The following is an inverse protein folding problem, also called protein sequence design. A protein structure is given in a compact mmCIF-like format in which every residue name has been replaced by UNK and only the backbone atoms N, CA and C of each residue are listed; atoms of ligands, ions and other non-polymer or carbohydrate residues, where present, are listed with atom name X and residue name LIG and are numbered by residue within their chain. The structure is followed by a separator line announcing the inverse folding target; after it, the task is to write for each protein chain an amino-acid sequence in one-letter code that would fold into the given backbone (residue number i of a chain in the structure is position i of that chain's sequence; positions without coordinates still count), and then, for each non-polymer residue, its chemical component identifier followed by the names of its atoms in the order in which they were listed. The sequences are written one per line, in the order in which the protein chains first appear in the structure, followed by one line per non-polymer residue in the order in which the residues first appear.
data_IF_621569686989
#
_entry.id   IF_621569686989
#
_cell.length_a   1.000
_cell.length_b   1.000
_cell.length_c   1.000
_cell.angle_alpha   90.00
_cell.angle_beta   90.00
_cell.angle_gamma   90.00
#
_symmetry.space_group_name_H-M   'P 1'
#
loop_
_entity.id
_entity.type
_entity.pdbx_description
1 polymer ?
#
# COMPACT_ATOMS: atom_id res chain seq x y z
N UNK A 1 7.98 -1.80 -10.52
CA UNK A 1 7.27 -2.70 -10.56
C UNK A 1 6.61 -3.16 -9.22
N UNK A 2 5.21 -3.14 -9.17
CA UNK A 2 5.07 -4.25 -7.66
C UNK A 2 4.51 -5.37 -8.35
N UNK A 3 4.66 -6.58 -7.56
CA UNK A 3 4.69 -7.68 -8.36
C UNK A 3 3.04 -8.08 -7.80
N UNK A 4 2.87 -8.62 -8.73
CA UNK A 4 1.33 -9.06 -9.28
C UNK A 4 0.99 -10.26 -8.09
N UNK A 5 1.59 -11.05 -6.86
CA UNK A 5 1.81 -12.39 -6.61
C UNK A 5 2.12 -11.42 -4.58
N UNK A 6 1.50 -12.16 -3.96
CA UNK A 6 1.95 -11.96 -2.63
C UNK A 6 2.72 -12.56 -1.96
N UNK A 7 3.62 -12.30 -1.17
CA UNK A 7 5.30 -13.32 -0.64
C UNK A 7 5.02 -12.71 0.98
N UNK A 8 5.86 -13.74 1.39
CA UNK A 8 6.00 -13.50 2.88
C UNK A 8 5.11 -13.55 3.60
N UNK A 9 4.08 -14.63 3.45
CA UNK A 9 2.75 -14.97 4.58
C UNK A 9 3.16 -15.80 5.64
N UNK A 10 2.60 -14.87 6.69
CA UNK A 10 2.67 -15.54 8.26
C UNK A 10 3.81 -14.74 9.31
N UNK A 11 4.65 -13.72 8.38
CA UNK A 11 5.49 -12.32 8.95
C UNK A 11 5.44 -11.35 9.39
N UNK A 12 5.50 -10.62 10.42
CA UNK A 12 5.11 -9.49 10.80
C UNK A 12 5.81 -8.40 9.64
N UNK A 13 5.07 -7.20 10.08
CA UNK A 13 5.48 -5.86 9.14
C UNK A 13 6.89 -5.85 9.22
N UNK A 14 7.91 -5.65 10.45
CA UNK A 14 9.32 -5.55 10.02
C UNK A 14 10.21 -6.87 10.10
N UNK A 15 9.41 -8.21 9.66
CA UNK A 15 10.22 -9.47 9.39
C UNK A 15 10.08 -9.15 7.64
N UNK A 16 9.22 -8.98 7.42
CA UNK A 16 8.66 -8.37 5.97
C UNK A 16 9.73 -7.23 5.30
N UNK A 17 9.81 -6.48 5.88
CA UNK A 17 10.57 -4.99 5.19
C UNK A 17 11.90 -5.61 5.67
N UNK A 18 12.92 -6.26 6.80
CA UNK A 18 14.02 -7.17 6.23
C UNK A 18 14.43 -7.72 5.66
N UNK A 19 13.33 -8.82 5.10
CA UNK A 19 13.56 -9.79 4.12
C UNK A 19 13.68 -8.96 2.84
N UNK A 20 12.43 -7.86 2.88
CA UNK A 20 12.50 -7.28 1.34
C UNK A 20 13.82 -6.73 0.89
N UNK A 21 14.54 -6.01 2.58
CA UNK A 21 15.46 -5.39 1.71
C UNK A 21 16.70 -6.31 1.54
N UNK A 22 16.98 -7.53 2.32
CA UNK A 22 17.76 -8.59 2.28
C UNK A 22 17.88 -8.59 0.66
N UNK A 23 16.52 -9.01 -0.07
CA UNK A 23 16.76 -9.43 -1.55
C UNK A 23 16.36 -7.70 -2.31
N UNK A 24 16.83 -6.85 -2.30
CA UNK A 24 17.58 -5.36 -2.74
C UNK A 24 16.14 -5.17 -3.31
N UNK A 25 14.55 -5.27 -2.16
CA UNK A 25 13.51 -5.61 -2.93
C UNK A 25 12.85 -4.42 -1.54
N UNK A 26 11.44 -3.75 -1.73
CA UNK A 26 10.82 -2.99 -0.65
C UNK A 26 9.95 -3.51 -0.71
N UNK A 27 8.62 -3.42 0.32
CA UNK A 27 6.72 -3.56 0.48
C UNK A 27 6.84 -2.29 -0.39
N UNK A 28 5.32 -2.42 -0.81
CA UNK A 28 4.59 -0.89 -1.70
C UNK A 28 4.46 -0.04 -0.52
N UNK A 29 4.52 1.26 -0.51
CA UNK A 29 4.09 2.53 -0.30
C UNK A 29 2.54 2.27 -0.62
N UNK A 30 2.14 3.39 0.19
CA UNK A 30 0.75 3.18 0.60
C UNK A 30 -0.16 3.49 -1.29
N UNK A 31 0.69 4.98 -2.00
CA UNK A 31 0.71 4.87 -3.04
C UNK A 31 0.73 4.45 -3.93
N UNK A 32 1.70 3.75 -4.21
CA UNK A 32 2.32 2.74 -5.19
C UNK A 32 1.16 1.56 -4.40
N UNK A 33 1.11 0.90 -3.92
CA UNK A 33 -0.19 0.13 -3.93
C UNK A 33 -1.74 0.60 -4.75
N UNK A 34 -1.99 2.38 -4.02
CA UNK A 34 -2.97 2.73 -4.71
C UNK A 34 -3.20 2.58 -6.37
N UNK A 35 -1.96 3.25 -6.95
CA UNK A 35 -1.77 3.48 -8.18
C UNK A 35 -1.27 1.72 -9.13
N UNK A 36 -1.26 0.61 -8.27
CA UNK A 36 -1.16 -0.60 -9.03
C UNK A 36 -2.85 -0.83 -8.73
N UNK A 37 -3.72 -0.69 -7.92
CA UNK A 37 -4.81 -0.85 -7.75
C UNK A 37 -5.65 -0.46 -9.26
N UNK A 38 -5.41 1.31 -9.13
CA UNK A 38 -6.02 2.02 -10.35
C UNK A 38 -6.17 1.13 -11.79
N UNK A 39 -4.26 0.90 -11.62
CA UNK A 39 -3.59 0.04 -13.15
C UNK A 39 -4.80 -0.85 -13.55
N UNK A 40 -4.87 -1.54 -12.64
CA UNK A 40 -5.78 -3.35 -12.91
C UNK A 40 -6.86 -3.08 -12.57
N UNK A 41 -7.68 -2.24 -11.90
CA UNK A 41 -9.28 -1.50 -12.18
C UNK A 41 -9.44 -1.10 -13.77
N UNK A 42 -8.22 -0.42 -14.41
CA UNK A 42 -8.39 0.34 -15.45
C UNK A 42 -8.09 -0.54 -16.82
N UNK A 43 -7.32 -1.84 -16.50
CA UNK A 43 -7.17 -2.85 -17.69
C UNK A 43 -8.65 -3.99 -18.10
N UNK A 44 -8.80 -3.67 -18.98
CA UNK A 44 -10.02 -4.78 -19.59
C UNK A 44 -9.59 -6.25 -20.00
N UNK A 45 -8.48 -6.66 -19.10
CA UNK A 45 -8.23 -8.10 -18.97
C UNK A 45 -8.36 -8.98 -18.39
N UNK A 46 -8.69 -10.44 -18.53
CA UNK A 46 -8.91 -11.57 -17.42
C UNK A 46 -7.59 -11.42 -16.32
N UNK A 47 -6.33 -11.12 -16.38
CA UNK A 47 -5.20 -11.15 -15.83
C UNK A 47 -5.78 -10.19 -14.47
N UNK A 48 -5.72 -8.89 -15.30
CA UNK A 48 -6.11 -7.97 -13.99
C UNK A 48 -7.62 -7.77 -13.55
N UNK A 49 -8.67 -8.55 -14.30
CA UNK A 49 -9.81 -8.72 -13.18
C UNK A 49 -9.32 -10.04 -12.30
N UNK A 50 -8.98 -10.71 -12.24
CA UNK A 50 -7.93 -11.70 -11.58
C UNK A 50 -6.94 -11.05 -10.03
N UNK A 51 -6.33 -10.64 -10.95
CA UNK A 51 -5.49 -9.27 -9.48
C UNK A 51 -6.17 -8.63 -9.05
N UNK A 52 -7.56 -7.96 -9.41
CA UNK A 52 -8.44 -7.00 -8.52
C UNK A 52 -9.15 -7.60 -8.09
N UNK A 53 -9.94 -8.79 -8.42
CA UNK A 53 -10.29 -9.72 -6.97
C UNK A 53 -9.39 -10.66 -6.45
N UNK A 54 -8.64 -10.71 -6.24
CA UNK A 54 -7.86 -11.11 -5.22
C UNK A 54 -7.69 -9.90 -4.54
N UNK A 55 -7.97 -8.84 -4.78
CA UNK A 55 -7.31 -7.86 -3.95
C UNK A 55 -8.48 -7.37 -3.01
N UNK A 56 -9.60 -7.48 -3.86
CA UNK A 56 -10.43 -6.37 -3.59
C UNK A 56 -11.80 -7.44 -3.29
N UNK A 57 -12.00 -8.72 -3.62
CA UNK A 57 -13.08 -9.30 -3.86
C UNK A 57 -13.31 -9.68 -2.00
N UNK A 58 -14.72 -9.41 -1.85
CA UNK A 58 -15.00 -9.50 -0.34
C UNK A 58 -15.15 -11.32 -0.29
N UNK A 59 -14.82 -11.74 1.13
CA UNK A 59 -14.73 -13.06 0.98
C UNK A 59 -14.14 -13.73 2.35
N UNK A 60 -13.01 -14.82 2.06
CA UNK A 60 -11.97 -15.18 2.99
C UNK A 60 -10.95 -14.13 3.32
N UNK A 61 -10.94 -14.06 4.67
CA UNK A 61 -9.82 -12.35 5.20
C UNK A 61 -8.58 -12.94 4.38
N UNK A 62 -8.19 -11.68 3.86
CA UNK A 62 -6.77 -11.74 3.42
C UNK A 62 -6.27 -10.43 3.73
N UNK A 63 -5.06 -10.60 3.60
CA UNK A 63 -4.61 -8.82 4.01
C UNK A 63 -3.23 -8.76 3.74
N UNK A 64 -2.83 -7.63 3.47
CA UNK A 64 -1.42 -6.80 3.05
C UNK A 64 -0.47 -5.92 3.69
N UNK A 65 0.54 -6.02 4.26
CA UNK A 65 1.36 -5.09 4.76
C UNK A 65 1.78 -3.85 3.50
N UNK A 66 1.53 -2.26 3.80
CA UNK A 66 2.09 -1.77 3.15
C UNK A 66 3.47 -0.68 3.85
N UNK A 67 3.54 -0.14 3.44
CA UNK A 67 5.29 0.45 3.68
C UNK A 67 5.21 1.93 4.45
N UNK A 68 4.23 1.47 5.67
CA UNK A 68 4.25 2.92 6.46
C UNK A 68 4.14 2.30 7.31
N UNK A 69 4.68 3.13 8.37
CA UNK A 69 5.31 3.34 9.75
C UNK A 69 4.30 5.17 10.09
N UNK A 70 4.00 4.92 11.11
CA UNK A 70 3.29 6.30 11.56
C UNK A 70 4.56 6.59 13.32
N UNK A 71 4.43 7.58 12.71
CA UNK A 71 5.59 8.49 14.29
C UNK A 71 4.33 9.47 14.61
N UNK A 72 4.00 9.85 15.82
CA UNK A 72 3.46 11.05 16.74
C UNK A 72 4.74 12.22 17.12
N UNK A 73 4.81 13.40 16.34
CA UNK A 73 5.84 14.53 17.06
C UNK A 73 4.79 15.36 17.45
N UNK A 74 5.65 16.64 18.05
CA UNK A 74 5.38 17.93 18.48
C UNK A 74 4.41 18.67 17.77
N UNK A 75 4.81 18.22 16.82
CA UNK A 75 3.87 19.53 15.13
C UNK A 75 3.41 19.09 14.70
N UNK A 76 3.01 17.45 14.69
CA UNK A 76 1.61 16.44 14.23
C UNK A 76 2.39 15.19 14.01
N UNK A 77 1.83 14.25 13.09
CA UNK A 77 1.94 13.05 12.90
C UNK A 77 3.03 12.65 11.10
N UNK A 78 3.58 12.04 11.30
CA UNK A 78 4.62 11.74 10.31
C UNK A 78 4.35 10.47 9.89
N UNK A 79 4.44 9.82 8.53
CA UNK A 79 4.61 8.46 8.02
C UNK A 79 5.62 8.14 7.52
N UNK A 80 6.53 7.56 8.07
CA UNK A 80 7.51 6.64 7.82
C UNK A 80 7.87 5.59 6.43
N UNK A 81 8.54 5.59 5.07
CA UNK A 81 8.65 4.63 4.45
C UNK A 81 10.02 4.49 3.98
N UNK A 82 9.89 3.82 2.92
CA UNK A 82 11.25 3.31 2.02
C UNK A 82 11.17 3.62 1.06
N UNK A 83 11.79 4.58 0.03
CA UNK A 83 12.14 4.40 -1.38
C UNK A 83 13.42 3.91 -1.75
N UNK A 84 13.62 3.76 -3.06
CA UNK A 84 14.86 2.99 -3.40
C UNK A 84 15.78 4.84 -4.00
N UNK A 85 17.05 5.05 -3.35
CA UNK A 85 18.00 5.85 -3.88
C UNK A 85 18.33 5.76 -4.75
N UNK A 86 19.22 6.43 -5.54
CA UNK A 86 20.36 6.94 -6.46
C UNK A 86 20.79 5.77 -6.96
N UNK A 87 21.56 4.74 -5.85
CA UNK A 87 22.19 3.66 -6.38
C UNK A 87 21.58 2.55 -6.01
N UNK A 88 20.27 2.87 -5.98
CA UNK A 88 19.41 1.40 -5.96
C UNK A 88 19.11 1.02 -4.63
N UNK A 89 19.27 1.29 -3.48
CA UNK A 89 19.57 0.37 -2.37
C UNK A 89 18.50 1.10 -1.98
N UNK A 90 17.30 0.39 -0.48
CA UNK A 90 16.27 1.63 0.28
C UNK A 90 16.86 2.36 0.71
N UNK A 91 15.87 3.51 0.89
CA UNK A 91 16.45 4.52 1.76
C UNK A 91 14.78 5.15 2.49
N UNK A 92 15.42 5.22 3.78
CA UNK A 92 14.34 6.04 4.47
C UNK A 92 13.64 7.10 4.07
N UNK A 93 12.46 7.55 4.16
CA UNK A 93 11.80 8.68 4.00
C UNK A 93 10.65 8.84 5.05
N UNK A 94 10.64 10.59 5.62
CA UNK A 94 9.90 10.73 6.22
C UNK A 94 9.33 11.84 5.90
N UNK A 95 8.19 11.81 6.03
CA UNK A 95 7.05 12.93 5.92
C UNK A 95 5.49 13.59 6.51
N UNK A 96 5.54 14.62 6.82
CA UNK A 96 4.28 14.99 7.74
C UNK A 96 3.39 14.86 6.98
N UNK A 97 2.39 14.29 7.80
CA UNK A 97 1.05 13.86 7.17
C UNK A 97 -0.01 15.34 6.65
N UNK A 98 -0.35 15.21 5.78
CA UNK A 98 -1.31 16.32 5.38
C UNK A 98 -2.21 16.18 6.50
N UNK A 99 -2.92 17.48 6.49
CA UNK A 99 -3.88 17.79 7.47
C UNK A 99 -5.65 17.28 6.92
N UNK A 100 -6.42 17.14 8.48
CA UNK A 100 -7.73 16.77 7.50
C UNK A 100 -7.68 15.53 6.69
N UNK A 101 -7.28 14.38 7.24
CA UNK A 101 -7.75 12.77 6.79
C UNK A 101 -9.19 13.22 7.51
N UNK A 102 -9.52 12.16 6.84
CA UNK A 102 -11.23 11.56 7.46
C UNK A 102 -10.96 10.68 8.94
N UNK A 103 -11.68 10.69 9.39
CA UNK A 103 -11.70 9.40 10.60
C UNK A 103 -11.98 8.22 9.93
N UNK A 104 -12.47 6.99 10.95
CA UNK A 104 -13.16 5.86 10.73
C UNK A 104 -14.09 6.40 9.95
N UNK A 105 -14.18 5.52 8.36
CA UNK A 105 -14.95 5.92 7.00
C UNK A 105 -14.93 5.15 6.13
N UNK A 106 -16.16 5.29 5.48
CA UNK A 106 -15.95 4.93 3.87
C UNK A 106 -15.17 5.97 3.38
N UNK A 107 -14.29 5.85 2.18
CA UNK A 107 -14.02 6.68 1.04
C UNK A 107 -13.70 6.39 -0.05
N UNK A 108 -14.27 7.01 -1.44
CA UNK A 108 -13.99 6.74 -2.92
C UNK A 108 -12.73 6.65 -2.95
N UNK A 109 -12.35 5.81 -4.06
CA UNK A 109 -11.00 5.62 -4.54
C UNK A 109 -10.12 7.01 -4.97
N UNK A 110 -11.17 7.73 -5.85
CA UNK A 110 -10.37 8.83 -6.47
C UNK A 110 -10.24 10.10 -5.75
N UNK A 111 -10.70 9.74 -4.25
CA UNK A 111 -10.62 10.96 -3.14
C UNK A 111 -8.76 10.76 -1.98
N UNK A 112 -7.97 9.82 -2.72
CA UNK A 112 -6.86 9.62 -2.23
C UNK A 112 -5.92 10.82 -2.50
N UNK A 113 -5.12 11.09 -1.13
CA UNK A 113 -4.54 12.51 -2.04
C UNK A 113 -3.21 11.84 -2.17
N UNK A 114 -2.38 12.72 -2.26
CA UNK A 114 -0.75 12.03 -3.12
C UNK A 114 0.31 11.57 -1.68
N UNK A 115 -0.36 11.30 -0.09
CA UNK A 115 0.14 10.87 0.54
C UNK A 115 -0.52 8.81 0.42
N UNK A 116 -1.48 8.97 -0.39
CA UNK A 116 -2.10 7.88 -0.44
C UNK A 116 -3.28 7.36 0.74
N UNK A 117 -3.42 8.65 1.41
CA UNK A 117 -4.55 8.31 2.37
C UNK A 117 -5.78 9.19 1.84
N UNK A 118 -6.90 9.22 2.41
CA UNK A 118 -8.26 9.61 2.01
C UNK A 118 -7.91 10.66 3.40
N UNK A 119 -8.41 11.96 2.46
CA UNK A 119 -8.97 13.31 2.79
C UNK A 119 -10.17 13.62 3.53
N UNK A 120 -10.51 14.38 3.93
CA UNK A 120 -11.72 15.03 4.41
C UNK A 120 -12.69 14.96 3.25
N UNK A 121 -12.43 15.29 2.38
CA UNK A 121 -13.08 15.63 1.16
C UNK A 121 -13.37 14.49 0.56
N UNK A 122 -12.98 13.59 0.57
CA UNK A 122 -12.75 11.79 -0.10
C UNK A 122 -13.80 11.02 1.03
N UNK A 123 -14.56 11.56 1.45
CA UNK A 123 -15.76 10.66 2.47
C UNK A 123 -16.56 10.14 1.55
N UNK A 124 -17.12 8.78 1.53
CA UNK A 124 -17.67 8.50 0.72
C UNK A 124 -19.61 8.78 1.17
N UNK A 125 -20.40 8.93 0.37
CA UNK A 125 -21.78 8.97 0.40
C UNK A 125 -21.95 7.77 0.92
N UNK A 126 -21.66 6.33 0.16
CA UNK A 126 -22.25 5.04 0.45
C UNK A 126 -21.29 4.86 1.42
N UNK A 127 -22.19 3.92 2.78
CA UNK A 127 -21.72 3.08 3.83
C UNK A 127 -21.78 1.83 3.16
N UNK A 128 -21.65 1.27 2.21
CA UNK A 128 -21.26 -0.15 1.91
C UNK A 128 -20.33 0.03 0.98
N UNK A 129 -19.63 -1.47 1.59
CA UNK A 129 -18.48 -1.46 0.37
C UNK A 129 -18.96 -2.08 -0.61
N UNK A 130 -18.29 -1.16 -2.08
CA UNK A 130 -18.57 -1.58 -3.15
C UNK A 130 -16.85 -2.09 -3.96
N UNK A 131 -17.06 -2.94 -4.22
CA UNK A 131 -15.50 -3.53 -5.11
C UNK A 131 -15.65 -2.59 -6.05
N UNK A 132 -13.65 -2.61 -6.06
CA UNK A 132 -13.08 -0.98 -7.45
C UNK A 132 -13.75 0.41 -7.08
N UNK A 133 -14.33 0.91 -5.96
CA UNK A 133 -15.47 1.94 -5.85
C UNK A 133 -14.66 2.62 -4.75
N UNK A 134 -15.19 2.20 -3.95
CA UNK A 134 -14.51 2.52 -1.92
C UNK A 134 -14.25 1.45 -1.18
N UNK A 135 -13.57 2.23 0.09
CA UNK A 135 -12.78 1.07 0.86
C UNK A 135 -13.50 1.58 2.37
N UNK A 136 -13.46 1.48 3.48
CA UNK A 136 -13.43 1.69 4.62
C UNK A 136 -11.57 2.30 5.35
N UNK A 137 -11.68 3.15 5.93
CA UNK A 137 -10.62 3.78 6.36
C UNK A 137 -10.48 4.02 8.19
N UNK A 138 -8.80 3.54 8.43
CA UNK A 138 -8.96 3.32 9.95
C UNK A 138 -7.57 4.37 9.86
N UNK A 139 -8.02 5.52 10.15
CA UNK A 139 -6.13 6.36 10.78
C UNK A 139 -5.59 6.13 11.00
N UNK A 140 -4.12 6.99 10.80
CA UNK A 140 -2.76 6.91 11.39
C UNK A 140 -2.78 6.62 13.06
N UNK A 141 -2.25 5.77 13.79
CA UNK A 141 -2.23 5.72 15.32
C UNK A 141 -0.38 5.96 15.25
N UNK A 142 0.16 6.53 16.45
CA UNK A 142 1.50 6.93 16.72
C UNK A 142 2.02 5.02 17.26
N UNK A 143 3.35 5.00 16.32
CA UNK A 143 4.00 3.33 16.67
C UNK A 143 2.97 2.62 15.95
N UNK A 144 2.16 2.42 15.13
CA UNK A 144 1.23 1.69 14.22
C UNK A 144 1.79 1.89 12.64
N UNK A 145 1.09 0.58 12.11
CA UNK A 145 1.63 0.53 10.42
C UNK A 145 0.51 0.65 9.66
N UNK A 146 0.63 0.55 8.52
CA UNK A 146 -0.25 0.54 7.25
C UNK A 146 -1.16 -0.99 6.85
N UNK A 147 -1.54 -1.66 6.61
CA UNK A 147 -2.14 -3.11 5.81
C UNK A 147 -3.51 -2.77 5.17
N UNK A 148 -3.70 -3.10 4.02
CA UNK A 148 -4.51 -3.16 3.71
C UNK A 148 -5.47 -4.47 3.72
N UNK A 149 -6.55 -4.96 3.91
CA UNK A 149 -7.12 -6.18 4.30
C UNK A 149 -8.93 -6.27 3.52
N UNK A 150 -8.94 -7.67 3.17
CA UNK A 150 -10.28 -7.56 2.68
C UNK A 150 -10.90 -8.70 3.75
N UNK A 151 -12.10 -8.66 4.17
CA UNK A 151 -12.89 -9.68 5.39
C UNK A 151 -14.59 -9.84 4.67
N UNK A 152 -15.27 -10.38 5.21
CA UNK A 152 -16.80 -10.31 4.76
C UNK A 152 -17.73 -9.56 4.68
N UNK A 153 -17.40 -8.24 4.87
CA UNK A 153 -18.32 -6.90 4.75
C UNK A 153 -17.09 -5.69 4.24
N UNK A 154 -16.41 -5.74 3.68
CA UNK A 154 -15.49 -5.26 3.08
C UNK A 154 -13.70 -5.06 2.67
N UNK A 155 -13.08 -3.86 2.19
CA UNK A 155 -12.36 -3.70 1.88
C UNK A 155 -11.84 -2.66 3.14
N UNK A 156 -10.23 -2.48 3.69
CA UNK A 156 -10.14 -1.32 4.60
C UNK A 156 -8.57 -1.30 4.32
N UNK A 157 -8.25 0.15 4.22
CA UNK A 157 -7.21 0.58 4.60
C UNK A 157 -6.78 1.13 5.83
N UNK A 158 -5.84 -0.07 6.54
CA UNK A 158 -5.86 0.12 8.13
C UNK A 158 -4.73 1.19 8.34
N UNK A 159 -4.41 1.94 8.99
CA UNK A 159 -3.19 2.89 9.48
C UNK A 159 -2.93 2.53 11.27
N UNK A 160 -4.02 1.74 11.64
CA UNK A 160 -3.30 1.29 12.67
C UNK A 160 -3.08 0.06 13.39
N UNK A 161 -2.75 -1.22 12.52
CA UNK A 161 -1.78 -2.42 12.83
C UNK A 161 -0.74 -1.84 13.74
N UNK A 162 -0.56 -3.37 14.60
CA UNK A 162 0.31 -3.12 15.29
C UNK A 162 1.95 -3.99 14.41
N UNK A 163 2.76 -3.36 14.47
CA UNK A 163 3.78 -3.35 14.02
C UNK A 163 4.16 -5.60 13.60
N UNK A 164 3.97 -6.09 14.86
CA UNK A 164 4.16 -7.33 15.09
C UNK A 164 2.85 -8.18 14.41
N UNK A 165 2.00 -7.59 14.08
CA UNK A 165 0.72 -8.42 13.60
C UNK A 165 1.28 -9.36 12.37
N UNK A 166 0.83 -10.47 12.75
CA UNK A 166 1.41 -11.88 11.63
C UNK A 166 -0.06 -12.38 11.24
N UNK A 167 0.36 -13.19 10.36
CA UNK A 167 -1.18 -14.34 10.28
C UNK A 167 -1.17 -15.31 8.63
N UNK A 168 -0.98 -16.32 8.36
CA UNK A 168 -1.64 -17.42 7.09
C UNK A 168 -1.79 -16.34 5.97
N UNK A 169 -2.71 -15.61 6.20
CA UNK A 169 -3.46 -14.48 4.99
C UNK A 169 -2.53 -13.17 5.10
N UNK A 170 -1.98 -12.86 5.77
CA UNK A 170 -1.24 -11.67 5.85
C UNK A 170 0.08 -12.00 5.07
N UNK A 171 0.43 -10.86 3.94
CA UNK A 171 1.83 -11.14 3.38
C UNK A 171 2.07 -9.87 2.83
N UNK A 172 2.93 -9.91 1.62
CA UNK A 172 3.59 -8.36 1.42
C UNK A 172 3.68 -8.91 -0.19
N UNK A 173 3.19 -7.21 -1.10
CA UNK A 173 3.81 -7.62 -2.39
C UNK A 173 5.09 -6.99 -2.29
N UNK A 174 5.89 -7.34 -3.29
CA UNK A 174 7.42 -6.47 -4.00
C UNK A 174 7.26 -5.48 -4.95
N UNK A 175 8.13 -4.13 -4.59
CA UNK A 175 8.51 -3.22 -5.54
C UNK A 175 9.59 -3.86 -5.73
N UNK A 176 10.12 -3.93 -7.26
CA UNK A 176 11.30 -4.28 -7.84
C UNK A 176 11.94 -2.50 -8.27
N UNK A 177 12.70 -2.27 -8.49
CA UNK A 177 13.63 -0.92 -9.17
C UNK A 177 13.15 -1.24 -10.64
N UNK A 178 12.62 -0.18 -11.43
CA UNK A 178 12.81 -0.15 -12.99
C UNK A 178 14.09 -0.75 -13.34
N UNK A 179 14.34 -1.54 -14.19
CA UNK A 179 15.51 -1.54 -14.79
C UNK A 179 15.42 -0.36 -16.03
N UNK A 180 16.81 0.19 -15.34
CA UNK A 180 17.25 1.25 -16.65
C UNK A 180 17.21 0.46 -17.76
N UNK A 181 16.83 1.11 -18.85
CA UNK A 181 17.28 0.42 -20.09
C UNK A 181 18.49 1.44 -20.39
N UNK A 182 19.94 0.12 -20.16
CA UNK A 182 21.29 0.70 -20.52
C UNK A 182 21.02 1.13 -22.25
N UNK A 183 20.94 2.66 -22.37
CA UNK A 183 20.74 2.92 -23.71
C UNK A 183 22.31 2.30 -24.24
N UNK A 184 21.29 1.58 -25.68
CA UNK A 184 22.14 0.60 -26.23
C UNK A 184 22.88 1.27 -26.95
N UNK A 185 24.26 2.25 -26.46
CA UNK A 185 25.27 3.04 -27.43
C UNK A 185 24.97 2.90 -28.40
N UNK A 186 24.74 3.68 -29.77
CA UNK A 186 24.96 3.55 -31.10
C UNK A 186 26.54 3.29 -31.46
N UNK A 187 26.38 2.21 -32.08
CA UNK A 187 27.03 1.70 -33.24
C UNK A 187 27.09 2.57 -34.31
N UNK A 188 28.15 3.93 -34.08
CA UNK A 188 28.34 4.62 -35.44
C UNK A 188 29.82 3.49 -36.17
N UNK A 189 28.96 3.83 -37.47
CA UNK A 189 30.02 3.60 -37.95
C UNK A 189 30.34 4.75 -39.31
#
# INVERSE_FOLDING_TARGET
YVSRKKFLHGKSWQECQEESHRQGLRIPTIPEFWAFIKYHLSQNNLESKAITDEVLKIGNWRAEHLDARFEQKADGMYMRYFTFNQSGSAGETNIKLAPHLIGNNFFDFPGINTQGLPSANSASAVRTYKQGKNANFYPPINEKVAGFDVVSDGAYLVCSWVPSCSGSSLGVRFVARSATRKNAGGITK
#
